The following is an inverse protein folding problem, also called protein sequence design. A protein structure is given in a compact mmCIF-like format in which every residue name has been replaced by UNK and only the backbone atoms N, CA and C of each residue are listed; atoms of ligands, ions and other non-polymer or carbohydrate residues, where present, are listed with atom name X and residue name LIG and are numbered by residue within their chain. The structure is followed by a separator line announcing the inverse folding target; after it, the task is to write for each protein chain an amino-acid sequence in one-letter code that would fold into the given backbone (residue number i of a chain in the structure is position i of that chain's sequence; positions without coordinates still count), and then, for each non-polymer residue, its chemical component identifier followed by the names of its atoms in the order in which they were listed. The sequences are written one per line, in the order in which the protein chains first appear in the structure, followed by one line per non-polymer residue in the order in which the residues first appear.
data_IF_490976408739
#
_entry.id   IF_490976408739
#
_cell.length_a   1.000
_cell.length_b   1.000
_cell.length_c   1.000
_cell.angle_alpha   90.00
_cell.angle_beta   90.00
_cell.angle_gamma   90.00
#
_symmetry.space_group_name_H-M   'P 1'
#
loop_
_entity.id
_entity.type
_entity.pdbx_description
1 polymer ?
#
# COMPACT_ATOMS: atom_id res chain seq x y z
N UNK A 1 33.73 -18.74 31.48
CA UNK A 1 33.91 -17.94 30.15
C UNK A 1 34.44 -16.51 30.04
N UNK A 2 35.23 -16.52 29.13
CA UNK A 2 35.54 -14.85 28.47
C UNK A 2 34.53 -13.91 28.58
N UNK A 3 33.95 -12.69 28.66
CA UNK A 3 32.76 -12.02 28.26
C UNK A 3 32.68 -11.52 27.08
N UNK A 4 31.64 -11.91 26.15
CA UNK A 4 31.72 -11.61 24.52
C UNK A 4 31.45 -9.98 24.90
N UNK A 5 32.46 -9.44 23.93
CA UNK A 5 32.36 -8.01 23.51
C UNK A 5 31.47 -7.59 22.73
N UNK A 6 30.62 -7.05 22.16
CA UNK A 6 29.72 -7.16 20.88
C UNK A 6 29.91 -5.77 20.43
N UNK A 7 30.00 -5.44 19.10
CA UNK A 7 30.45 -4.40 18.92
C UNK A 7 28.78 -3.50 18.44
N UNK A 8 28.84 -2.45 17.85
CA UNK A 8 27.60 -1.56 17.99
C UNK A 8 26.70 -2.18 16.54
N UNK A 9 27.29 -2.35 15.59
CA UNK A 9 27.06 -3.21 14.25
C UNK A 9 26.17 -4.73 14.66
N UNK A 10 26.65 -5.68 15.91
CA UNK A 10 26.05 -6.11 16.08
C UNK A 10 24.73 -6.10 16.96
N UNK A 11 24.41 -5.24 17.78
CA UNK A 11 23.11 -4.61 17.68
C UNK A 11 22.02 -3.96 17.14
N UNK A 12 22.67 -3.52 15.94
CA UNK A 12 21.88 -3.03 14.76
C UNK A 12 21.31 -4.15 13.64
N UNK A 13 21.97 -5.59 14.35
CA UNK A 13 21.07 -6.75 13.66
C UNK A 13 20.01 -7.09 13.21
N UNK A 14 19.04 -6.99 14.28
CA UNK A 14 17.75 -6.62 14.70
C UNK A 14 16.91 -5.65 14.10
N UNK A 15 17.65 -4.70 14.11
CA UNK A 15 16.90 -3.52 13.61
C UNK A 15 17.20 -3.32 11.93
N UNK A 16 18.06 -4.27 11.50
CA UNK A 16 18.46 -3.97 10.15
C UNK A 16 17.36 -5.12 9.65
N UNK A 17 16.91 -6.26 9.87
CA UNK A 17 16.11 -7.11 9.83
C UNK A 17 14.63 -6.67 9.67
N UNK A 18 14.37 -5.92 10.69
CA UNK A 18 13.24 -5.28 10.59
C UNK A 18 12.72 -4.58 9.73
N UNK A 19 13.83 -3.53 9.17
CA UNK A 19 13.73 -2.42 8.13
C UNK A 19 13.53 -3.64 7.06
N UNK A 20 14.43 -4.79 6.59
CA UNK A 20 14.89 -5.72 5.18
C UNK A 20 12.81 -6.17 5.14
N UNK A 21 12.71 -6.51 6.23
CA UNK A 21 11.01 -7.00 6.34
C UNK A 21 10.19 -6.04 6.03
N UNK A 22 10.21 -4.92 6.49
CA UNK A 22 9.05 -3.75 6.45
C UNK A 22 9.16 -3.17 5.01
N UNK A 23 10.49 -3.19 4.33
CA UNK A 23 10.56 -2.89 2.40
C UNK A 23 10.13 -3.84 1.58
N UNK A 24 10.18 -5.11 2.04
CA UNK A 24 10.17 -6.10 1.16
C UNK A 24 8.69 -6.21 1.28
N UNK A 25 7.88 -6.20 2.34
CA UNK A 25 6.15 -6.07 2.23
C UNK A 25 5.73 -4.48 1.86
N UNK A 26 6.08 -3.79 2.03
CA UNK A 26 5.68 -2.28 1.41
C UNK A 26 6.37 -2.70 -0.31
N UNK A 27 7.23 -3.33 -0.61
CA UNK A 27 7.50 -3.72 -2.44
C UNK A 27 6.29 -4.69 -2.87
N UNK A 28 5.95 -5.69 -2.21
CA UNK A 28 5.31 -6.74 -2.14
C UNK A 28 4.01 -6.19 -2.48
N UNK A 29 3.54 -5.22 -1.69
CA UNK A 29 2.10 -4.90 -1.44
C UNK A 29 2.11 -3.61 -2.63
N UNK A 30 3.03 -2.78 -2.85
CA UNK A 30 3.09 -1.57 -3.70
C UNK A 30 3.06 -2.31 -4.97
N UNK A 31 3.76 -3.01 -5.59
CA UNK A 31 3.89 -3.25 -6.73
C UNK A 31 3.60 -4.91 -7.31
N UNK A 32 3.17 -6.50 -6.27
CA UNK A 32 3.01 -7.50 -6.59
C UNK A 32 0.84 -6.93 -6.64
N UNK A 33 0.46 -6.74 -4.95
CA UNK A 33 -0.76 -6.24 -4.70
C UNK A 33 -0.77 -5.66 -6.08
N UNK A 34 -0.87 -4.44 -5.64
CA UNK A 34 -1.75 -3.54 -6.00
C UNK A 34 -1.53 -3.05 -7.56
N UNK A 35 -0.72 -3.83 -8.75
CA UNK A 35 -0.46 -3.59 -9.96
C UNK A 35 -0.60 -4.79 -11.02
N UNK A 36 0.07 -6.13 -10.23
CA UNK A 36 -0.29 -7.37 -11.07
C UNK A 36 -1.70 -8.35 -10.59
N UNK A 37 -1.71 -8.17 -9.11
CA UNK A 37 -2.78 -9.10 -8.65
C UNK A 37 -4.02 -8.69 -8.60
N UNK A 38 -4.29 -6.78 -8.54
CA UNK A 38 -5.51 -6.16 -8.41
C UNK A 38 -6.18 -6.63 -10.02
N UNK A 39 -8.11 -6.57 -10.31
CA UNK A 39 -8.19 -6.93 -11.07
C UNK A 39 -9.10 -5.61 -11.49
N UNK A 40 -9.51 -5.16 -13.01
CA UNK A 40 -10.26 -3.58 -12.94
C UNK A 40 -12.08 -4.04 -12.08
N UNK A 41 -11.79 -5.43 -11.77
CA UNK A 41 -13.46 -5.70 -11.18
C UNK A 41 -13.03 -5.97 -9.39
N UNK A 42 -12.09 -5.71 -8.55
CA UNK A 42 -12.38 -5.32 -7.39
C UNK A 42 -12.07 -4.15 -6.92
N UNK A 43 -12.47 -3.69 -5.56
CA UNK A 43 -12.36 -2.63 -5.11
C UNK A 43 -11.35 -1.87 -4.97
N UNK A 44 -11.74 -0.74 -5.30
CA UNK A 44 -10.20 0.64 -5.29
C UNK A 44 -9.33 0.03 -4.26
N UNK A 45 -8.14 0.11 -4.28
CA UNK A 45 -6.75 -0.26 -3.09
C UNK A 45 -7.04 0.84 -2.67
N UNK A 46 -6.84 1.45 -1.16
CA UNK A 46 -6.66 2.37 -0.31
C UNK A 46 -5.61 3.29 -1.00
N UNK A 47 -4.24 2.41 -1.41
CA UNK A 47 -3.03 3.70 -2.69
C UNK A 47 -3.57 4.34 -3.61
N UNK A 48 -4.74 4.01 -4.20
CA UNK A 48 -5.72 4.22 -5.72
C UNK A 48 -6.74 5.45 -4.61
N UNK A 49 -7.40 5.00 -3.72
CA UNK A 49 -8.10 6.20 -2.92
C UNK A 49 -7.19 7.46 -2.92
N UNK A 50 -6.19 6.72 -2.20
CA UNK A 50 -5.37 8.64 -1.81
C UNK A 50 -4.96 9.03 -3.08
N UNK A 51 -4.54 7.90 -3.88
CA UNK A 51 -3.88 8.56 -5.29
C UNK A 51 -4.68 9.41 -6.55
N UNK A 52 -6.09 9.23 -6.42
CA UNK A 52 -7.12 9.96 -6.80
C UNK A 52 -7.32 11.38 -6.13
N UNK A 53 -7.12 11.39 -4.92
CA UNK A 53 -7.12 12.78 -4.56
C UNK A 53 -6.17 13.74 -4.79
N UNK A 54 -5.00 13.07 -5.43
CA UNK A 54 -3.92 14.01 -6.04
C UNK A 54 -4.18 13.75 -7.68
N UNK A 55 -4.95 13.02 -8.48
CA UNK A 55 -5.15 13.17 -9.67
C UNK A 55 -4.03 11.91 -10.55
N UNK A 56 -3.29 11.07 -9.35
CA UNK A 56 -2.35 10.45 -9.43
C UNK A 56 -2.87 9.30 -10.17
N UNK A 57 -2.38 8.51 -10.81
CA UNK A 57 -3.27 6.55 -10.99
C UNK A 57 -1.57 5.94 -10.53
N UNK A 58 -2.27 5.25 -9.36
CA UNK A 58 -1.19 4.29 -8.42
C UNK A 58 -1.80 3.01 -8.36
N UNK A 59 -2.45 2.27 -9.63
CA UNK A 59 -3.05 1.35 -9.80
C UNK A 59 -3.55 1.10 -10.95
N UNK A 60 -4.38 -0.10 -11.40
CA UNK A 60 -4.63 -1.03 -12.94
C UNK A 60 -5.99 0.37 -13.12
N UNK A 61 -7.04 0.97 -12.22
CA UNK A 61 -8.07 1.32 -12.56
C UNK A 61 -7.65 2.68 -12.98
N UNK A 62 -8.50 3.23 -13.77
CA UNK A 62 -8.74 4.64 -14.63
C UNK A 62 -8.93 5.64 -13.41
N UNK A 63 -8.35 6.90 -13.47
CA UNK A 63 -8.64 8.06 -12.71
C UNK A 63 -10.49 8.07 -12.68
N UNK A 64 -10.82 8.00 -13.67
CA UNK A 64 -12.50 8.40 -14.04
C UNK A 64 -13.57 7.10 -13.72
N UNK A 65 -12.92 5.95 -13.94
CA UNK A 65 -13.65 4.97 -12.96
C UNK A 65 -13.41 4.97 -11.55
N UNK A 66 -12.11 5.08 -10.46
CA UNK A 66 -11.90 5.67 -9.50
C UNK A 66 -12.68 7.03 -9.22
N UNK A 67 -12.88 7.95 -9.23
CA UNK A 67 -13.98 8.72 -9.07
C UNK A 67 -15.28 8.45 -9.07
N UNK A 68 -15.55 7.74 -9.78
CA UNK A 68 -17.17 7.62 -9.96
C UNK A 68 -17.41 6.78 -9.05
N UNK A 69 -16.73 6.23 -7.81
CA UNK A 69 -16.67 5.00 -7.36
C UNK A 69 -16.88 4.10 -8.20
N UNK A 70 -15.79 2.93 -8.39
CA UNK A 70 -15.75 1.98 -9.11
C UNK A 70 -16.90 1.07 -9.12
N UNK A 71 -16.78 -0.09 -9.51
CA UNK A 71 -17.93 -1.55 -9.62
C UNK A 71 -18.44 -1.81 -8.40
N UNK A 72 -19.98 -1.49 -8.31
CA UNK A 72 -20.80 -2.11 -7.34
C UNK A 72 -19.97 -1.78 -5.72
N UNK A 73 -18.99 -1.23 -5.53
CA UNK A 73 -18.05 -1.55 -4.68
C UNK A 73 -19.33 -1.28 -3.18
N UNK A 74 -19.27 -1.82 -2.22
CA UNK A 74 -19.62 -2.26 -0.62
C UNK A 74 -19.34 -1.03 -0.21
N UNK A 75 -18.75 -0.11 -0.18
CA UNK A 75 -17.97 1.28 0.31
C UNK A 75 -17.90 2.18 -0.37
N UNK A 76 -18.32 2.20 -1.71
CA UNK A 76 -18.53 3.66 -2.68
C UNK A 76 -19.65 4.48 -1.29
N UNK A 77 -20.38 4.51 -0.83
CA UNK A 77 -21.47 5.14 -0.34
C UNK A 77 -20.40 5.75 0.98
N UNK A 78 -19.26 5.05 1.66
CA UNK A 78 -18.86 5.75 2.73
C UNK A 78 -17.52 6.10 2.15
N UNK A 79 -17.05 5.75 1.17
CA UNK A 79 -15.88 6.63 0.51
C UNK A 79 -16.33 7.81 0.08
N UNK A 80 -17.48 7.96 -0.17
CA UNK A 80 -18.22 9.80 -0.41
C UNK A 80 -18.41 10.01 0.69
N UNK A 81 -18.76 9.95 1.61
CA UNK A 81 -19.01 10.16 3.00
C UNK A 81 -18.09 10.89 3.25
N UNK A 82 -16.77 9.95 3.40
CA UNK A 82 -15.30 10.57 4.08
C UNK A 82 -14.59 11.20 2.72
N UNK A 83 -15.32 11.67 1.54
CA UNK A 83 -14.62 12.79 1.01
C UNK A 83 -13.58 11.76 -0.17
N UNK A 84 -13.27 10.46 0.35
CA UNK A 84 -12.07 9.64 -0.47
C UNK A 84 -12.15 9.67 -1.87
N UNK A 85 -13.98 9.71 -2.56
CA UNK A 85 -14.71 9.81 -4.08
C UNK A 85 -15.20 11.26 -3.87
N UNK A 86 -15.37 11.64 -5.13
CA UNK A 86 -15.64 13.13 -5.77
C UNK A 86 -16.93 12.89 -6.37
#
# INVERSE_FOLDING_TARGET
MPNQDFDFIDYMGPLAVAFSFAFIIFFISFFIINFYCITRFDDLTVFEKLACKKNIRMGPHSLAAAKRGDYASTYAKEDLKKGLLV
#
